data_IF_680188669111
#
_entry.id   IF_680188669111
#
_cell.length_a   1.000
_cell.length_b   1.000
_cell.length_c   1.000
_cell.angle_alpha   90.00
_cell.angle_beta   90.00
_cell.angle_gamma   90.00
#
_symmetry.space_group_name_H-M   'P 1'
#
loop_
_entity.id
_entity.type
_entity.pdbx_description
1 polymer ?
#
# COMPACT_ATOMS: atom_id res chain seq x y z
N UNK A 1 -26.33 -10.05 20.02
CA UNK A 1 -26.60 -11.07 19.49
C UNK A 1 -25.47 -10.93 18.08
N UNK A 2 -25.64 -10.40 17.05
CA UNK A 2 -25.45 -10.36 15.89
C UNK A 2 -23.18 -9.74 15.88
N UNK A 3 -23.37 -9.28 16.58
CA UNK A 3 -21.80 -8.42 17.54
C UNK A 3 -20.94 -9.61 17.42
N UNK A 4 -21.45 -11.33 18.63
CA UNK A 4 -20.66 -12.15 18.60
C UNK A 4 -20.50 -13.00 17.38
N UNK A 5 -21.00 -12.78 16.84
CA UNK A 5 -21.61 -13.81 15.24
C UNK A 5 -20.08 -13.07 14.07
N UNK A 6 -19.83 -11.70 14.22
CA UNK A 6 -19.12 -10.43 13.60
C UNK A 6 -17.65 -11.45 13.84
N UNK A 7 -17.36 -11.30 15.11
CA UNK A 7 -15.85 -11.77 15.77
C UNK A 7 -15.86 -12.90 15.53
N UNK A 8 -16.52 -13.82 15.83
CA UNK A 8 -16.34 -15.34 15.55
C UNK A 8 -15.92 -15.28 13.85
N UNK A 9 -16.64 -14.60 12.91
CA UNK A 9 -16.46 -14.78 11.39
C UNK A 9 -15.23 -13.97 11.08
N UNK A 10 -14.83 -13.02 11.95
CA UNK A 10 -13.51 -12.49 11.53
C UNK A 10 -12.08 -13.02 12.25
N UNK A 11 -12.62 -14.06 12.59
CA UNK A 11 -11.23 -15.28 13.21
C UNK A 11 -11.61 -16.50 12.26
N UNK A 12 -13.05 -16.56 11.59
CA UNK A 12 -13.27 -17.85 11.12
C UNK A 12 -12.53 -17.38 9.69
N UNK A 13 -12.50 -16.54 9.31
CA UNK A 13 -12.24 -16.04 8.13
C UNK A 13 -10.51 -15.89 7.86
N UNK A 14 -9.90 -15.39 8.81
CA UNK A 14 -8.25 -15.74 8.95
C UNK A 14 -8.50 -16.92 9.31
N UNK A 15 -8.89 -18.49 10.03
CA UNK A 15 -8.73 -19.03 10.17
C UNK A 15 -8.99 -20.38 8.38
N UNK A 16 -9.95 -20.11 8.63
CA UNK A 16 -10.09 -20.20 7.23
C UNK A 16 -9.01 -20.29 5.65
N UNK A 17 -8.53 -19.04 5.94
CA UNK A 17 -7.15 -18.82 4.82
C UNK A 17 -6.03 -19.51 5.77
N UNK A 18 -5.98 -19.83 6.69
CA UNK A 18 -4.73 -20.36 7.20
C UNK A 18 -4.72 -22.05 7.18
N UNK A 19 -6.58 -22.50 7.41
CA UNK A 19 -6.38 -23.98 7.18
C UNK A 19 -6.32 -24.72 6.14
N UNK A 20 -6.39 -23.98 4.85
CA UNK A 20 -6.18 -24.82 3.22
C UNK A 20 -4.90 -25.40 3.83
N UNK A 21 -3.75 -25.70 4.10
CA UNK A 21 -3.04 -26.50 3.68
C UNK A 21 -2.52 -27.87 4.39
N UNK A 22 -3.17 -28.71 3.87
CA UNK A 22 -2.79 -30.26 3.82
C UNK A 22 -4.10 -31.15 3.22
N UNK A 23 -4.21 -31.62 2.29
CA UNK A 23 -4.17 -33.27 2.02
C UNK A 23 -4.15 -33.16 0.40
N UNK A 24 -3.39 -33.86 -0.04
CA UNK A 24 -3.08 -33.71 -1.51
C UNK A 24 -1.85 -34.44 -2.05
N UNK A 25 -1.76 -35.87 -1.54
CA UNK A 25 -0.47 -36.75 -1.77
C UNK A 25 0.20 -36.44 -3.62
N UNK A 26 0.91 -36.08 -3.24
CA UNK A 26 2.54 -36.58 -4.21
C UNK A 26 1.77 -37.03 -5.73
N UNK A 27 2.67 -35.96 -6.60
CA UNK A 27 2.94 -36.61 -7.90
C UNK A 27 4.02 -35.79 -7.61
N UNK A 28 5.45 -36.22 -7.23
CA UNK A 28 7.14 -35.46 -7.33
C UNK A 28 7.70 -35.77 -8.46
N UNK A 29 7.72 -34.26 -9.19
CA UNK A 29 9.29 -34.42 -9.85
C UNK A 29 10.04 -33.16 -9.38
N UNK A 30 10.85 -33.43 -8.69
CA UNK A 30 12.09 -33.17 -7.99
C UNK A 30 12.77 -31.87 -9.21
N UNK A 31 12.80 -30.44 -8.92
CA UNK A 31 14.07 -30.41 -9.12
C UNK A 31 14.28 -29.16 -7.92
N UNK A 32 15.48 -29.44 -7.41
CA UNK A 32 16.05 -28.37 -6.43
C UNK A 32 15.88 -27.36 -5.57
N UNK A 33 15.89 -27.65 -3.82
CA UNK A 33 15.66 -27.29 -3.18
C UNK A 33 16.60 -26.48 -2.64
N UNK A 34 17.52 -25.44 -3.30
CA UNK A 34 17.79 -24.47 -3.15
C UNK A 34 17.41 -23.52 -1.78
N UNK A 35 17.94 -23.46 -0.60
CA UNK A 35 17.17 -22.55 0.36
C UNK A 35 17.09 -21.54 -0.10
N UNK A 36 15.99 -20.59 -0.46
CA UNK A 36 16.16 -19.26 -0.83
C UNK A 36 16.14 -18.46 0.00
N UNK A 37 17.32 -17.77 0.14
CA UNK A 37 17.18 -16.75 1.26
C UNK A 37 16.20 -15.71 0.80
N UNK A 38 15.26 -15.12 1.92
CA UNK A 38 14.20 -14.55 1.59
C UNK A 38 14.86 -13.47 1.26
N UNK A 39 14.02 -11.75 0.92
CA UNK A 39 14.72 -10.82 0.19
C UNK A 39 14.16 -9.89 1.26
N UNK A 40 15.72 -9.18 1.37
CA UNK A 40 15.73 -8.53 2.66
C UNK A 40 16.87 -7.53 2.48
N UNK A 41 17.29 -6.47 2.80
CA UNK A 41 18.00 -5.74 3.19
C UNK A 41 18.47 -4.63 4.42
N UNK A 42 19.93 -4.59 4.65
CA UNK A 42 20.47 -4.26 5.85
C UNK A 42 20.98 -2.59 5.55
N UNK A 43 20.43 -1.55 6.60
CA UNK A 43 19.94 -0.48 6.32
C UNK A 43 21.19 -0.16 7.51
N UNK A 44 22.60 0.55 7.17
CA UNK A 44 22.78 1.68 8.29
C UNK A 44 21.89 2.95 8.50
N UNK A 45 21.52 2.60 9.73
CA UNK A 45 20.65 3.85 10.93
C UNK A 45 21.45 5.06 11.29
N UNK A 46 22.38 4.93 11.73
CA UNK A 46 23.14 6.18 12.24
C UNK A 46 24.63 5.73 11.46
N UNK A 47 24.99 7.35 11.04
CA UNK A 47 26.34 7.53 10.15
C UNK A 47 27.52 8.08 11.52
N UNK A 48 28.01 7.03 11.71
CA UNK A 48 29.75 7.63 12.84
C UNK A 48 31.04 7.98 11.72
N UNK A 49 31.47 8.51 12.50
CA UNK A 49 32.89 8.98 11.85
C UNK A 49 33.91 8.21 11.01
N UNK A 50 33.25 6.61 11.99
CA UNK A 50 34.01 5.17 10.59
C UNK A 50 33.28 4.68 9.83
N UNK A 51 31.76 5.21 10.31
CA UNK A 51 30.78 4.66 9.30
C UNK A 51 30.07 5.60 8.48
N UNK A 52 30.65 5.70 7.29
CA UNK A 52 29.92 6.64 6.14
C UNK A 52 29.03 4.97 5.36
N UNK A 53 27.81 5.33 5.49
CA UNK A 53 27.24 4.19 5.10
C UNK A 53 25.64 5.35 4.24
N UNK A 54 26.19 5.33 2.96
CA UNK A 54 24.92 5.58 2.20
C UNK A 54 24.08 4.52 1.85
N UNK A 55 23.00 4.36 2.25
CA UNK A 55 22.03 3.34 1.43
C UNK A 55 21.34 4.01 0.14
N UNK A 56 22.22 3.21 -0.78
CA UNK A 56 21.42 3.33 -1.68
C UNK A 56 19.74 2.76 -2.65
N UNK A 57 18.97 3.96 -2.70
CA UNK A 57 17.81 3.40 -2.86
C UNK A 57 17.39 2.01 -3.58
N UNK A 58 18.27 2.41 -5.03
CA UNK A 58 18.35 1.24 -6.01
C UNK A 58 18.42 -0.04 -5.30
N UNK A 59 19.18 -0.06 -4.47
CA UNK A 59 20.13 -1.62 -4.15
C UNK A 59 18.92 -1.86 -3.10
N UNK A 60 18.47 -1.48 -2.28
CA UNK A 60 17.50 -1.86 -1.50
C UNK A 60 16.19 -2.43 -1.90
N UNK A 61 15.87 -1.80 -3.30
CA UNK A 61 14.78 -2.15 -3.41
C UNK A 61 14.74 -3.25 -4.71
N UNK A 62 16.10 -3.49 -4.89
CA UNK A 62 16.72 -5.01 -5.49
C UNK A 62 16.56 -5.83 -5.00
N UNK A 63 17.28 -5.70 -3.96
CA UNK A 63 17.53 -6.49 -2.41
C UNK A 63 15.89 -7.07 -1.82
N UNK A 64 15.05 -6.31 -1.90
CA UNK A 64 13.61 -6.00 -0.90
C UNK A 64 12.90 -7.22 -2.60
N UNK A 65 13.07 -7.37 -3.80
CA UNK A 65 12.24 -7.57 -4.35
C UNK A 65 11.19 -7.21 -4.96
N UNK A 66 11.09 -5.80 -4.93
CA UNK A 66 9.65 -5.12 -5.14
C UNK A 66 9.03 -5.27 -6.46
N UNK A 67 9.84 -5.64 -7.63
CA UNK A 67 9.59 -6.57 -8.60
C UNK A 67 8.78 -7.41 -8.71
N UNK A 68 8.87 -8.11 -7.54
CA UNK A 68 7.68 -8.98 -7.05
C UNK A 68 6.85 -8.94 -6.23
N UNK A 69 7.70 -7.59 -5.66
CA UNK A 69 6.11 -7.04 -4.44
C UNK A 69 5.35 -6.74 -5.30
N UNK A 70 5.36 -5.62 -6.18
CA UNK A 70 4.42 -5.20 -7.64
C UNK A 70 3.25 -6.41 -7.80
N UNK A 71 3.76 -7.33 -7.97
CA UNK A 71 3.05 -8.72 -8.41
C UNK A 71 1.75 -9.17 -7.66
N UNK A 72 2.08 -8.80 -5.98
CA UNK A 72 1.55 -9.08 -4.72
C UNK A 72 0.45 -8.15 -4.09
N UNK A 73 -0.73 -8.86 -4.56
CA UNK A 73 -1.62 -8.03 -4.15
C UNK A 73 -1.96 -7.06 -2.42
N UNK A 74 -0.94 -7.79 -1.58
CA UNK A 74 -0.84 -7.27 -0.37
C UNK A 74 0.17 -6.20 -0.48
N UNK A 75 1.02 -5.89 -1.41
CA UNK A 75 1.85 -5.17 -1.04
C UNK A 75 1.97 -4.10 -2.14
N UNK A 76 0.77 -4.64 -3.47
CA UNK A 76 0.72 -3.61 -4.38
C UNK A 76 0.25 -2.03 -3.90
N UNK A 77 -0.30 -1.36 -2.72
CA UNK A 77 -0.54 -0.36 -2.34
C UNK A 77 0.37 0.48 -1.92
N UNK A 78 1.37 -0.65 -0.80
CA UNK A 78 2.64 0.12 -0.71
C UNK A 78 3.46 0.22 -1.41
N UNK A 79 3.93 0.00 -2.48
CA UNK A 79 4.67 0.07 -3.93
C UNK A 79 4.18 1.29 -4.78
N UNK A 80 2.67 1.35 -5.05
CA UNK A 80 1.70 2.95 -5.58
C UNK A 80 2.37 3.59 -4.67
N UNK A 81 1.75 3.74 -3.31
CA UNK A 81 2.27 5.16 -2.26
C UNK A 81 3.57 5.19 -2.02
N UNK A 82 4.68 4.20 -2.30
CA UNK A 82 5.76 4.81 -2.48
C UNK A 82 6.25 5.44 -3.84
N UNK A 83 5.71 5.19 -5.06
CA UNK A 83 5.98 5.77 -6.40
C UNK A 83 5.50 6.83 -6.16
N UNK A 84 4.32 7.22 -5.75
CA UNK A 84 3.92 8.21 -5.46
C UNK A 84 4.82 9.47 -5.18
N UNK A 85 4.93 9.20 -3.55
CA UNK A 85 5.99 9.57 -3.04
C UNK A 85 7.41 10.44 -3.52
N UNK A 86 7.52 9.03 -4.12
CA UNK A 86 9.08 9.87 -5.34
C UNK A 86 8.30 10.98 -6.49
N UNK A 87 7.44 10.66 -6.73
CA UNK A 87 6.89 11.78 -8.27
C UNK A 87 6.62 12.84 -7.70
N UNK A 88 5.87 12.73 -6.84
CA UNK A 88 5.01 14.03 -6.16
C UNK A 88 5.57 14.80 -4.97
N UNK A 89 6.35 14.15 -4.25
CA UNK A 89 7.32 14.71 -3.18
C UNK A 89 8.37 15.05 -3.30
N UNK A 90 9.77 14.48 -4.31
CA UNK A 90 10.82 14.77 -4.40
C UNK A 90 11.19 15.60 -5.77
N UNK A 91 10.05 15.80 -6.79
CA UNK A 91 10.11 15.76 -8.39
C UNK A 91 11.03 14.94 -9.10
N UNK A 92 11.20 14.67 -9.98
CA UNK A 92 12.06 13.41 -10.48
C UNK A 92 13.08 14.24 -11.11
N UNK A 93 13.24 15.13 -11.16
CA UNK A 93 14.81 15.31 -11.54
C UNK A 93 15.54 15.36 -10.34
N UNK A 94 14.93 15.88 -8.73
CA UNK A 94 15.81 15.90 -8.18
C UNK A 94 16.86 14.50 -6.98
N UNK A 95 15.46 12.94 -7.87
CA UNK A 95 15.99 11.88 -7.52
C UNK A 95 17.28 11.85 -8.28
N UNK A 96 18.39 10.94 -7.85
CA UNK A 96 19.83 10.40 -8.81
C UNK A 96 19.52 10.22 -9.94
N UNK A 97 19.86 9.65 -10.73
CA UNK A 97 19.61 9.21 -12.18
C UNK A 97 19.50 8.10 -12.17
N UNK A 98 20.14 7.23 -11.34
CA UNK A 98 19.49 5.52 -10.99
C UNK A 98 18.49 5.55 -10.25
N UNK A 99 17.82 6.16 -9.98
CA UNK A 99 16.55 6.50 -9.03
C UNK A 99 15.71 6.17 -9.84
N UNK A 100 15.89 7.74 -10.69
CA UNK A 100 14.74 8.06 -11.75
C UNK A 100 14.31 6.59 -12.58
N UNK A 101 15.59 5.98 -12.72
CA UNK A 101 15.34 4.54 -13.99
C UNK A 101 14.43 3.34 -13.29
N UNK A 102 14.70 3.42 -11.78
CA UNK A 102 14.00 2.43 -10.57
C UNK A 102 13.12 2.80 -10.91
N UNK A 103 12.40 3.96 -11.22
CA UNK A 103 11.05 4.51 -10.57
C UNK A 103 10.30 3.89 -11.71
N UNK A 104 10.67 4.71 -13.37
CA UNK A 104 10.38 4.36 -14.56
C UNK A 104 10.32 3.09 -14.46
N UNK A 105 11.14 2.20 -14.41
CA UNK A 105 11.18 0.53 -14.50
C UNK A 105 9.93 0.38 -13.42
N UNK A 106 10.23 0.47 -12.13
CA UNK A 106 9.07 -0.08 -11.00
C UNK A 106 7.61 0.37 -11.62
N UNK A 107 7.49 1.25 -12.07
CA UNK A 107 5.86 2.24 -12.90
C UNK A 107 5.52 1.15 -14.01
N UNK A 108 6.59 0.89 -14.80
CA UNK A 108 6.29 0.10 -16.28
C UNK A 108 5.87 -1.30 -15.54
N UNK A 109 6.72 -2.40 -14.81
CA UNK A 109 6.41 -3.60 -13.95
C UNK A 109 4.47 -3.28 -13.35
N UNK A 110 4.45 -1.78 -13.06
CA UNK A 110 2.87 -1.82 -12.35
C UNK A 110 2.13 -1.82 -13.17
N UNK A 111 2.14 -0.80 -14.36
CA UNK A 111 1.54 -0.67 -15.58
C UNK A 111 0.76 -2.21 -16.01
N UNK A 112 2.10 -2.97 -16.27
CA UNK A 112 1.49 -4.15 -16.73
C UNK A 112 1.02 -5.47 -15.94
N UNK A 113 1.34 -5.29 -14.17
CA UNK A 113 0.45 -5.96 -13.49
C UNK A 113 -0.98 -5.38 -13.76
N UNK A 114 -0.60 -4.33 -13.44
CA UNK A 114 -3.18 -3.38 -13.68
C UNK A 114 -3.50 -4.09 -15.20
N UNK A 115 -2.73 -3.66 -15.95
CA UNK A 115 -3.26 -4.54 -17.44
C UNK A 115 -3.48 -5.74 -17.00
N UNK A 116 -2.77 -6.58 -16.83
CA UNK A 116 -2.96 -8.30 -16.37
C UNK A 116 -4.20 -7.82 -15.69
N UNK A 117 -4.02 -7.72 -14.19
CA UNK A 117 -4.80 -8.23 -13.25
C UNK A 117 -6.22 -6.80 -13.01
N UNK A 118 -6.61 -6.15 -14.09
CA UNK A 118 -7.38 -5.33 -14.28
C UNK A 118 -8.01 -4.46 -12.38
N UNK A 119 -6.93 -4.52 -11.64
CA UNK A 119 -6.94 -4.20 -10.32
C UNK A 119 -6.62 -2.68 -10.03
N UNK A 120 -6.62 -1.45 -9.31
CA UNK A 120 -6.05 -0.65 -9.01
C UNK A 120 -5.80 0.80 -9.96
N UNK A 121 -7.10 0.65 -10.82
CA UNK A 121 -6.66 1.30 -12.33
C UNK A 121 -6.75 2.88 -11.72
N UNK A 122 -6.63 3.37 -10.85
CA UNK A 122 -6.86 4.89 -10.18
C UNK A 122 -5.81 5.19 -9.86
N UNK A 123 -5.35 4.23 -9.14
CA UNK A 123 -3.29 4.36 -8.45
C UNK A 123 -2.86 4.53 -9.94
N UNK A 124 -2.79 3.51 -10.72
CA UNK A 124 -1.79 3.33 -11.90
C UNK A 124 -2.28 4.90 -12.65
N UNK A 125 -3.11 6.05 -13.03
CA UNK A 125 -3.68 6.60 -13.92
C UNK A 125 -3.44 7.76 -12.71
N UNK A 126 -3.17 7.85 -11.81
CA UNK A 126 -2.53 9.28 -10.50
C UNK A 126 -1.21 9.17 -10.69
N UNK A 127 -0.40 7.86 -11.25
CA UNK A 127 1.23 7.96 -11.12
C UNK A 127 1.38 8.16 -12.51
N UNK A 128 0.68 7.70 -13.36
CA UNK A 128 1.07 8.19 -14.81
C UNK A 128 0.66 9.49 -15.06
N UNK A 129 -0.28 10.48 -14.56
CA UNK A 129 -0.27 11.87 -14.61
C UNK A 129 0.21 12.55 -14.14
N UNK A 130 1.36 11.83 -13.04
CA UNK A 130 2.09 12.12 -11.80
C UNK A 130 3.25 12.48 -12.65
N UNK A 131 3.72 11.32 -13.25
CA UNK A 131 4.99 11.14 -14.18
C UNK A 131 5.05 12.15 -15.37
N UNK A 132 3.75 12.08 -15.78
CA UNK A 132 3.69 13.12 -17.54
C UNK A 132 3.74 14.59 -16.58
N UNK A 133 2.80 14.58 -15.71
CA UNK A 133 3.14 16.41 -15.45
C UNK A 133 4.60 16.57 -15.07
N UNK A 134 5.14 16.02 -14.35
CA UNK A 134 6.40 15.97 -13.98
C UNK A 134 7.46 16.24 -14.98
N UNK A 135 7.31 15.37 -15.84
CA UNK A 135 8.15 15.51 -17.09
C UNK A 135 7.79 16.83 -18.06
N UNK A 136 6.47 17.30 -17.82
CA UNK A 136 5.90 18.29 -18.71
C UNK A 136 6.53 19.33 -18.33
N UNK A 137 6.20 19.62 -16.80
CA UNK A 137 7.09 20.81 -16.36
C UNK A 137 8.65 20.78 -16.00
N UNK A 138 9.56 20.00 -16.38
CA UNK A 138 10.90 20.23 -16.41
C UNK A 138 11.09 20.50 -18.39
N UNK A 139 10.29 20.14 -19.31
CA UNK A 139 10.12 20.82 -20.10
C UNK A 139 10.07 22.19 -20.61
N UNK A 140 9.33 22.79 -19.87
CA UNK A 140 9.06 23.87 -19.61
C UNK A 140 9.59 25.13 -18.61
N UNK A 141 10.53 24.75 -18.24
CA UNK A 141 11.79 24.99 -17.10
C UNK A 141 12.70 25.93 -17.90
N UNK A 142 12.95 26.90 -17.69
CA UNK A 142 13.46 28.39 -18.14
C UNK A 142 14.14 28.59 -19.21
N UNK A 143 15.22 27.10 -18.52
CA UNK A 143 16.79 26.48 -19.47
C UNK A 143 17.00 25.87 -20.74
N UNK A 144 15.63 25.49 -20.95
CA UNK A 144 15.67 24.88 -22.59
C UNK A 144 15.50 23.22 -22.36
N UNK A 145 16.25 22.81 -21.07
CA UNK A 145 16.57 21.34 -20.82
C UNK A 145 16.65 20.67 -19.64
N UNK A 146 16.29 19.52 -19.69
CA UNK A 146 16.39 19.20 -18.20
C UNK A 146 17.70 18.85 -17.83
N UNK A 147 17.60 18.84 -16.66
CA UNK A 147 18.90 18.37 -16.35
C UNK A 147 19.72 16.91 -16.07
N UNK A 148 20.67 16.37 -17.02
CA UNK A 148 21.22 15.60 -16.77
C UNK A 148 21.61 15.26 -18.72
N UNK A 149 21.90 13.72 -18.54
CA UNK A 149 22.33 13.31 -20.22
C UNK A 149 21.23 13.41 -20.82
N UNK A 150 21.58 13.52 -21.98
CA UNK A 150 20.38 14.03 -23.04
C UNK A 150 19.99 12.33 -23.44
N UNK A 151 20.93 11.37 -23.44
CA UNK A 151 20.36 9.53 -23.48
C UNK A 151 19.54 9.43 -22.64
N UNK A 152 19.76 9.94 -21.26
CA UNK A 152 18.75 9.43 -19.70
C UNK A 152 17.62 9.89 -20.03
N UNK A 153 17.31 10.83 -20.72
CA UNK A 153 15.67 11.93 -20.91
C UNK A 153 15.12 11.35 -22.12
N UNK A 154 16.06 10.48 -23.21
CA UNK A 154 15.70 9.77 -24.10
C UNK A 154 15.10 8.71 -23.81
N UNK A 155 15.78 7.96 -22.65
CA UNK A 155 15.05 6.41 -21.95
C UNK A 155 13.90 6.59 -21.15
N UNK A 156 13.78 8.08 -20.20
CA UNK A 156 12.58 8.80 -20.12
C UNK A 156 11.17 8.51 -20.66
N UNK A 157 11.32 9.32 -21.67
CA UNK A 157 10.82 10.02 -22.73
C UNK A 157 10.07 8.38 -23.57
N UNK A 158 11.12 7.53 -23.75
CA UNK A 158 10.37 6.26 -24.46
C UNK A 158 9.76 5.38 -23.11
N UNK A 159 10.48 5.00 -21.88
CA UNK A 159 9.74 4.68 -21.03
C UNK A 159 8.26 4.89 -20.69
N UNK A 160 7.78 6.57 -20.26
CA UNK A 160 6.90 6.64 -19.89
C UNK A 160 6.19 6.98 -21.06
N UNK A 161 6.21 6.70 -22.47
CA UNK A 161 5.87 6.75 -23.29
C UNK A 161 4.78 4.87 -23.96
N UNK A 162 5.57 4.21 -23.52
CA UNK A 162 5.58 2.66 -23.02
C UNK A 162 4.13 2.64 -21.76
N UNK A 163 4.75 3.12 -20.64
CA UNK A 163 4.01 3.29 -19.68
C UNK A 163 2.35 3.42 -19.88
N UNK A 164 2.51 5.14 -20.60
CA UNK A 164 1.21 5.56 -20.94
C UNK A 164 0.54 4.50 -22.34
N UNK A 165 0.92 3.96 -23.07
CA UNK A 165 0.25 3.00 -24.15
C UNK A 165 -0.37 2.26 -23.26
N UNK A 166 0.55 1.22 -22.14
CA UNK A 166 -0.19 0.18 -21.62
C UNK A 166 -1.38 0.67 -20.86
N UNK A 167 -1.15 1.95 -20.10
CA UNK A 167 -2.66 2.42 -19.42
C UNK A 167 -3.83 2.74 -20.13
N UNK A 168 -3.40 3.13 -21.00
CA UNK A 168 -4.22 3.62 -22.39
C UNK A 168 -5.05 2.47 -23.32
N UNK A 169 -4.28 1.22 -23.28
CA UNK A 169 -4.65 0.00 -23.73
C UNK A 169 -5.42 -0.72 -22.67
N UNK A 170 -5.98 -0.42 -21.67
CA UNK A 170 -6.43 -1.31 -20.18
C UNK A 170 -8.09 -1.12 -20.83
N UNK A 171 -8.64 -2.06 -20.75
CA UNK A 171 -9.91 -2.17 -20.93
C UNK A 171 -10.55 -3.18 -20.00
N UNK A 172 -11.85 -2.85 -19.31
CA UNK A 172 -12.64 -3.33 -18.35
C UNK A 172 -13.96 -3.73 -19.52
N UNK A 173 -13.39 -5.07 -19.45
CA UNK A 173 -14.48 -5.89 -20.06
C UNK A 173 -15.64 -6.16 -18.95
N UNK A 174 -17.53 -5.75 -19.71
CA UNK A 174 -18.08 -6.08 -18.98
C UNK A 174 -18.75 -7.65 -19.22
N UNK A 175 -19.35 -7.73 -18.13
CA UNK A 175 -19.70 -9.62 -17.79
C UNK A 175 -20.71 -9.65 -19.38
N UNK A 176 -20.46 -10.68 -20.24
CA UNK A 176 -21.49 -10.65 -20.95
C UNK A 176 -22.89 -10.65 -21.02
N UNK A 177 -23.80 -10.37 -21.84
CA UNK A 177 -25.44 -10.10 -21.17
C UNK A 177 -25.92 -11.97 -20.73
N UNK A 178 -25.33 -12.80 -21.06
CA UNK A 178 -25.78 -13.88 -20.14
C UNK A 178 -25.52 -14.01 -19.00
N UNK A 179 -24.60 -13.55 -18.44
CA UNK A 179 -24.33 -13.75 -16.95
C UNK A 179 -24.68 -12.78 -16.07
N UNK A 180 -25.63 -13.46 -15.28
CA UNK A 180 -26.62 -12.86 -14.34
C UNK A 180 -26.28 -13.66 -13.37
N UNK A 181 -26.11 -13.13 -11.51
CA UNK A 181 -26.65 -11.99 -11.38
C UNK A 181 -25.52 -10.88 -11.79
N UNK A 182 -25.75 -9.77 -12.10
CA UNK A 182 -25.18 -8.22 -12.24
C UNK A 182 -24.80 -7.77 -10.94
N UNK A 183 -24.46 -6.89 -10.62
CA UNK A 183 -24.41 -5.81 -9.53
C UNK A 183 -25.28 -5.33 -9.41
N UNK A 184 -26.45 -4.94 -10.11
CA UNK A 184 -27.66 -4.06 -10.18
C UNK A 184 -28.40 -5.15 -9.73
N UNK A 185 -28.84 -6.12 -9.75
CA UNK A 185 -29.47 -7.09 -9.64
C UNK A 185 -29.08 -7.64 -7.82
N UNK A 186 -28.11 -7.02 -7.49
CA UNK A 186 -27.75 -7.86 -6.08
C UNK A 186 -28.98 -7.05 -5.22
N UNK A 187 -29.67 -7.14 -3.90
CA UNK A 187 -30.29 -6.37 -2.80
C UNK A 187 -29.64 -5.25 -2.34
N UNK A 188 -30.00 -4.43 -1.48
CA UNK A 188 -29.27 -3.73 -0.94
C UNK A 188 -28.45 -3.63 -0.05
N UNK A 189 -28.85 -4.81 0.85
CA UNK A 189 -28.25 -5.35 1.69
C UNK A 189 -26.70 -5.86 1.52
N UNK A 190 -26.74 -6.64 0.15
CA UNK A 190 -25.95 -7.29 -0.26
C UNK A 190 -24.93 -6.10 -0.54
N UNK A 191 -25.12 -4.63 -1.60
CA UNK A 191 -24.54 -3.51 -1.86
C UNK A 191 -24.60 -3.00 -0.42
N UNK A 192 -24.66 -3.15 0.74
CA UNK A 192 -24.11 -2.33 2.00
C UNK A 192 -22.89 -2.85 2.31
N UNK A 193 -22.71 -4.56 2.45
CA UNK A 193 -22.24 -5.72 2.65
C UNK A 193 -21.29 -5.82 2.03
N UNK A 194 -21.26 -5.22 0.67
CA UNK A 194 -19.53 -4.64 -0.45
C UNK A 194 -19.26 -3.12 0.04
N UNK A 195 -20.14 -2.53 0.25
CA UNK A 195 -19.62 -0.85 0.46
C UNK A 195 -18.42 -1.17 1.90
N UNK A 196 -19.57 -1.70 3.34
CA UNK A 196 -18.77 -2.23 4.30
C UNK A 196 -17.44 -2.44 4.02
N UNK A 197 -17.13 -2.89 2.89
CA UNK A 197 -15.34 -3.51 2.78
C UNK A 197 -14.66 -2.28 2.45
N UNK A 198 -15.21 -1.42 1.66
CA UNK A 198 -14.27 -0.26 1.32
C UNK A 198 -13.85 0.31 2.46
N UNK A 199 -11.96 0.67 2.39
CA UNK A 199 -11.78 1.44 3.60
C UNK A 199 -10.94 2.96 2.83
N UNK A 200 -11.33 3.10 1.92
CA UNK A 200 -10.96 4.33 1.37
C UNK A 200 -12.31 5.24 0.98
N UNK A 201 -12.56 6.25 1.48
CA UNK A 201 -13.32 7.07 1.46
C UNK A 201 -13.50 7.99 -0.16
N UNK A 202 -12.42 8.02 -0.84
CA UNK A 202 -12.38 8.37 -2.22
C UNK A 202 -13.11 7.40 -2.92
N UNK A 203 -13.13 5.88 -2.62
CA UNK A 203 -14.22 4.56 -3.53
C UNK A 203 -15.34 4.84 -3.05
N UNK A 204 -15.39 4.81 -1.85
CA UNK A 204 -16.96 5.25 -1.20
C UNK A 204 -17.58 6.73 -2.02
N UNK A 205 -16.76 7.41 -2.24
CA UNK A 205 -17.24 8.92 -3.05
C UNK A 205 -17.49 8.55 -4.84
N UNK A 206 -16.66 7.88 -5.24
CA UNK A 206 -16.67 7.60 -6.43
C UNK A 206 -17.83 6.58 -6.61
N UNK A 207 -17.93 5.45 -5.64
CA UNK A 207 -19.11 4.47 -5.86
C UNK A 207 -20.42 5.29 -5.40
N UNK A 208 -20.85 6.17 -4.94
CA UNK A 208 -21.97 6.85 -4.43
C UNK A 208 -22.20 7.75 -6.00
N UNK A 209 -21.25 8.09 -6.38
CA UNK A 209 -21.01 9.04 -8.13
C UNK A 209 -22.05 7.99 -8.75
N UNK A 210 -21.28 6.41 -9.05
CA UNK A 210 -21.41 5.58 -10.00
C UNK A 210 -23.17 5.01 -10.29
N UNK A 211 -23.74 5.27 -9.46
CA UNK A 211 -25.24 4.70 -9.42
C UNK A 211 -26.08 5.08 -8.31
N UNK A 212 -27.40 5.24 -8.25
CA UNK A 212 -28.23 5.98 -7.51
C UNK A 212 -28.43 4.70 -6.12
N UNK A 213 -28.35 3.68 -5.92
CA UNK A 213 -28.53 2.38 -5.04
C UNK A 213 -27.35 2.53 -4.45
N UNK A 214 -26.23 2.52 -4.81
CA UNK A 214 -24.48 2.98 -3.95
C UNK A 214 -25.24 4.49 -3.41
N UNK A 215 -25.29 5.29 -4.24
CA UNK A 215 -25.17 6.59 -3.50
C UNK A 215 -26.41 6.67 -2.24
N UNK A 216 -27.38 5.90 -2.93
CA UNK A 216 -28.34 5.82 -1.28
C UNK A 216 -27.45 4.97 0.04
N UNK A 217 -27.15 4.18 -0.51
CA UNK A 217 -26.33 3.26 0.90
C UNK A 217 -25.14 3.84 1.61
N UNK A 218 -24.36 4.39 0.85
CA UNK A 218 -23.43 4.91 0.79
C UNK A 218 -23.33 6.26 1.49
N UNK A 219 -24.70 6.95 1.91
CA UNK A 219 -25.30 7.66 2.63
C UNK A 219 -25.69 7.76 3.51
N UNK A 220 -26.01 6.13 4.31
CA UNK A 220 -26.29 5.41 5.57
C UNK A 220 -25.56 6.27 6.48
N UNK A 221 -25.27 6.33 7.23
CA UNK A 221 -24.67 6.51 8.83
C UNK A 221 -23.95 5.54 9.25
N UNK A 222 -24.25 3.95 8.91
CA UNK A 222 -23.88 2.96 9.39
C UNK A 222 -22.26 2.44 8.33
N UNK A 223 -22.30 2.88 7.30
CA UNK A 223 -21.00 3.01 6.71
C UNK A 223 -19.69 4.44 7.26
N UNK A 224 -20.26 5.10 7.28
CA UNK A 224 -19.06 6.51 7.73
C UNK A 224 -18.76 5.88 9.60
N UNK A 225 -19.84 5.53 9.90
CA UNK A 225 -19.27 5.34 11.56
C UNK A 225 -18.41 3.85 11.39
N UNK A 226 -18.44 2.64 10.64
CA UNK A 226 -17.38 1.82 10.04
C UNK A 226 -16.05 2.27 9.97
N UNK A 227 -16.21 3.02 9.01
CA UNK A 227 -15.18 4.04 8.20
C UNK A 227 -14.24 4.58 9.35
N UNK A 228 -15.20 5.36 9.80
CA UNK A 228 -14.22 6.12 11.41
C UNK A 228 -13.08 5.39 12.26
N UNK A 229 -14.53 4.10 12.80
CA UNK A 229 -13.99 3.29 13.74
C UNK A 229 -12.87 2.11 13.27
N UNK A 230 -12.71 2.40 12.04
CA UNK A 230 -11.50 1.48 11.13
C UNK A 230 -10.26 2.61 10.81
N UNK A 231 -10.66 3.81 10.77
CA UNK A 231 -9.11 4.76 10.75
C UNK A 231 -9.15 5.76 11.81
N UNK A 232 -9.88 5.79 13.21
CA UNK A 232 -9.42 6.26 14.63
C UNK A 232 -9.61 5.53 15.41
N UNK A 233 -8.95 6.05 16.55
CA UNK A 233 -8.65 4.83 17.65
C UNK A 233 -9.92 5.81 18.58
N UNK A 234 -10.61 5.00 19.65
CA UNK A 234 -11.63 5.43 20.11
C UNK A 234 -11.39 6.55 21.36
N UNK A 235 -10.64 6.98 21.85
CA UNK A 235 -9.52 8.14 22.11
C UNK A 235 -9.67 9.58 21.26
N UNK A 236 -9.50 9.56 20.00
CA UNK A 236 -9.45 10.13 19.11
C UNK A 236 -11.08 10.45 18.58
N UNK A 237 -12.07 9.57 18.16
CA UNK A 237 -13.16 9.49 18.37
C UNK A 237 -14.23 10.55 19.57
N UNK A 238 -14.13 10.02 20.71
CA UNK A 238 -14.16 10.26 22.24
C UNK A 238 -13.98 12.14 21.92
N UNK A 239 -12.46 12.46 21.61
CA UNK A 239 -12.07 13.99 21.92
C UNK A 239 -12.40 15.21 21.20
N UNK A 240 -12.68 14.06 19.90
CA UNK A 240 -13.94 14.86 19.03
C UNK A 240 -14.99 15.08 19.31
N UNK A 241 -15.77 14.22 19.82
CA UNK A 241 -17.38 14.25 20.32
C UNK A 241 -17.44 14.85 21.29
N UNK A 242 -16.21 14.89 22.14
CA UNK A 242 -16.48 15.99 23.34
C UNK A 242 -16.00 17.83 23.11
N UNK A 243 -15.48 17.69 21.74
CA UNK A 243 -15.81 19.08 21.37
C UNK A 243 -16.97 19.59 20.82
N UNK A 244 -17.99 18.79 19.81
CA UNK A 244 -18.63 18.49 19.29
C UNK A 244 -20.48 18.74 20.30
N UNK A 245 -19.87 19.10 21.50
CA UNK A 245 -20.99 18.40 22.65
C UNK A 245 -22.31 19.26 21.96
N UNK A 246 -22.19 20.53 21.70
CA UNK A 246 -22.90 21.71 21.45
C UNK A 246 -24.08 21.61 20.62
N UNK A 247 -23.79 20.13 19.58
CA UNK A 247 -24.43 20.14 18.31
C UNK A 247 -25.35 18.49 18.75
N UNK A 248 -25.13 17.97 19.68
CA UNK A 248 -25.82 16.34 20.42
C UNK A 248 -26.94 17.26 21.25
N UNK A 249 -27.12 18.27 21.51
CA UNK A 249 -27.93 18.86 22.04
C UNK A 249 -29.74 19.07 21.51
N UNK A 250 -29.93 19.10 19.81
CA UNK A 250 -30.62 18.67 19.36
C UNK A 250 -30.66 17.57 18.96
N UNK A 251 -31.79 16.18 19.15
CA UNK A 251 -31.47 14.90 18.50
C UNK A 251 -31.66 14.68 17.00
N UNK A 252 -31.31 15.74 16.18
CA UNK A 252 -30.78 15.65 14.78
C UNK A 252 -29.90 14.83 14.44
N UNK A 253 -29.92 13.65 14.27
CA UNK A 253 -28.40 12.86 13.40
C UNK A 253 -27.51 12.96 13.35
N UNK A 254 -26.53 12.76 14.35
CA UNK A 254 -25.36 12.61 14.10
C UNK A 254 -24.93 12.56 12.67
N UNK A 255 -23.88 13.18 12.19
CA UNK A 255 -23.65 12.95 10.67
C UNK A 255 -21.97 12.41 11.01
N UNK A 256 -21.74 11.10 10.85
CA UNK A 256 -20.17 10.27 10.99
C UNK A 256 -19.41 10.40 9.81
N UNK A 257 -20.34 11.21 8.42
CA UNK A 257 -19.47 11.70 7.50
C UNK A 257 -19.14 13.11 7.47
N UNK A 258 -19.56 13.75 8.09
CA UNK A 258 -18.62 15.60 9.12
C UNK A 258 -17.73 15.07 9.73
N UNK A 259 -17.84 13.73 11.21
CA UNK A 259 -16.86 13.99 11.99
C UNK A 259 -15.79 12.94 11.20
N UNK A 260 -16.04 12.50 10.07
CA UNK A 260 -15.02 11.29 9.27
C UNK A 260 -13.83 12.03 9.14
N UNK A 261 -14.81 14.01 8.13
CA UNK A 261 -14.05 14.31 7.51
C UNK A 261 -13.02 15.08 8.34
N UNK A 262 -13.91 15.55 9.58
CA UNK A 262 -13.05 16.41 10.83
C UNK A 262 -11.72 15.79 11.25
N UNK A 263 -12.12 14.26 11.54
CA UNK A 263 -11.08 13.28 12.26
C UNK A 263 -9.73 13.42 11.45
N UNK A 264 -10.20 13.28 9.74
CA UNK A 264 -8.97 12.84 9.09
C UNK A 264 -8.41 14.45 8.53
N UNK A 265 -8.75 15.59 9.03
CA UNK A 265 -8.28 16.74 8.80
C UNK A 265 -7.31 17.14 10.26
N UNK A 266 -8.12 16.46 11.65
CA UNK A 266 -6.84 16.69 12.65
C UNK A 266 -5.67 15.50 12.89
N UNK A 267 -6.05 14.64 12.28
CA UNK A 267 -5.66 13.01 12.84
C UNK A 267 -4.79 12.74 11.68
N UNK A 268 -5.13 12.76 10.53
CA UNK A 268 -4.61 11.78 9.19
C UNK A 268 -5.12 10.65 9.77
N UNK A 269 -5.11 9.69 8.16
CA UNK A 269 -5.43 8.46 8.16
C UNK A 269 -4.73 7.36 8.95
N UNK A 270 -4.68 6.25 9.17
CA UNK A 270 -3.38 5.13 10.25
C UNK A 270 -2.98 5.02 8.77
N UNK A 271 -1.80 5.03 9.50
CA UNK A 271 -0.50 4.33 8.02
C UNK A 271 -0.34 3.06 7.89
N UNK A 272 -0.94 1.91 9.21
CA UNK A 272 -0.84 0.95 9.35
C UNK A 272 -1.99 0.00 8.33
N UNK A 273 -3.62 0.60 8.16
CA UNK A 273 -4.27 0.27 8.02
C UNK A 273 -4.64 0.49 6.70
N UNK A 274 -3.66 1.31 6.08
CA UNK A 274 -3.48 1.67 4.57
C UNK A 274 -3.52 0.42 3.35
N UNK A 275 -2.00 -0.38 4.27
CA UNK A 275 -1.32 -1.19 3.38
C UNK A 275 -1.43 -2.64 3.96
N UNK A 276 -2.29 -3.38 3.60
CA UNK A 276 -2.18 -5.20 3.95
C UNK A 276 -1.15 -5.61 4.48
N UNK A 277 0.55 -5.35 3.79
CA UNK A 277 1.54 -5.36 3.96
C UNK A 277 2.23 -4.70 3.95
N UNK A 278 3.38 -4.18 5.06
CA UNK A 278 4.22 -3.36 5.26
C UNK A 278 5.32 -3.99 5.11
N UNK A 279 6.69 -3.15 4.66
CA UNK A 279 8.20 -3.09 5.49
C UNK A 279 8.13 -3.36 7.02
N UNK A 280 8.77 -4.65 7.49
CA UNK A 280 9.64 -4.49 8.63
C UNK A 280 10.93 -4.29 8.99
N UNK A 281 11.15 -3.33 10.03
CA UNK A 281 12.65 -3.39 10.18
C UNK A 281 12.68 -3.40 11.76
N UNK A 282 13.93 -5.00 11.76
CA UNK A 282 14.22 -6.14 12.44
C UNK A 282 15.20 -4.77 13.60
N UNK A 283 14.83 -4.89 14.84
CA UNK A 283 15.94 -3.81 15.48
C UNK A 283 17.16 -4.48 15.88
N UNK A 284 17.36 -6.00 15.63
CA UNK A 284 18.21 -6.36 16.32
C UNK A 284 19.60 -6.34 15.12
N UNK A 285 19.53 -6.89 13.51
CA UNK A 285 20.40 -7.13 12.87
C UNK A 285 20.06 -5.39 11.62
N UNK A 286 19.36 -4.58 12.07
CA UNK A 286 19.07 -3.62 10.80
C UNK A 286 18.39 -3.62 10.02
N UNK A 287 17.75 -4.90 9.60
CA UNK A 287 17.54 -5.12 8.25
C UNK A 287 15.97 -5.13 7.58
N UNK A 288 15.71 -4.57 6.72
CA UNK A 288 14.25 -4.45 6.22
C UNK A 288 14.09 -5.31 5.51
N UNK A 289 12.83 -5.65 5.81
CA UNK A 289 12.33 -7.33 5.14
C UNK A 289 10.89 -7.28 4.97
N UNK A 290 9.79 -7.83 4.13
CA UNK A 290 8.44 -8.10 4.19
C UNK A 290 8.07 -9.71 4.86
N UNK A 291 7.20 -8.70 5.98
CA UNK A 291 6.75 -9.81 7.15
C UNK A 291 7.22 -11.42 6.61
N UNK A 292 5.64 -11.48 5.72
CA UNK A 292 5.15 -12.92 5.42
C UNK A 292 6.65 -13.61 4.22
N UNK A 293 7.09 -12.91 4.09
CA UNK A 293 8.58 -13.63 3.91
C UNK A 293 9.42 -14.51 4.71
N UNK A 294 9.76 -13.04 5.54
CA UNK A 294 10.65 -13.46 7.02
C UNK A 294 11.92 -13.08 6.73
N UNK A 295 12.93 -12.95 7.43
CA UNK A 295 14.12 -12.36 7.06
C UNK A 295 15.56 -13.56 7.58
N UNK A 296 16.36 -13.14 7.37
CA UNK A 296 17.79 -13.92 7.87
C UNK A 296 18.24 -12.91 9.09
N UNK A 297 17.49 -13.44 10.28
CA UNK A 297 17.90 -12.83 11.53
C UNK A 297 19.35 -13.12 12.14
N UNK A 298 20.54 -12.50 12.35
CA UNK A 298 21.85 -12.88 12.76
C UNK A 298 21.37 -13.64 14.24
N UNK A 299 20.00 -13.02 14.54
CA UNK A 299 19.51 -13.72 16.13
C UNK A 299 19.15 -14.96 16.24
N UNK A 300 18.97 -15.80 15.05
CA UNK A 300 18.47 -16.73 14.39
C UNK A 300 20.05 -17.81 14.10
N UNK A 301 20.34 -17.04 13.61
CA UNK A 301 22.05 -17.88 13.12
C UNK A 301 22.57 -18.38 14.51
N UNK A 302 22.34 -17.29 15.28
CA UNK A 302 23.64 -17.69 16.21
C UNK A 302 23.34 -17.67 18.16
N UNK A 303 22.87 -19.21 18.45
CA UNK A 303 22.49 -19.67 19.32
C UNK A 303 22.71 -18.66 21.04
N UNK A 304 24.15 -18.33 21.13
CA UNK A 304 24.61 -18.05 21.85
C UNK A 304 23.54 -16.11 22.30
N UNK A 305 23.73 -15.43 21.14
CA UNK A 305 23.08 -14.30 21.08
C UNK A 305 21.93 -14.45 21.15
N UNK A 306 20.89 -15.37 20.37
CA UNK A 306 19.49 -15.88 20.92
C UNK A 306 19.64 -15.86 22.85
N UNK A 307 20.00 -16.81 23.11
CA UNK A 307 19.97 -16.79 24.53
C UNK A 307 20.14 -15.64 25.61
N UNK A 308 21.03 -14.64 25.12
CA UNK A 308 21.58 -13.30 25.48
C UNK A 308 20.20 -12.51 25.43
N UNK A 309 19.50 -12.75 23.74
CA UNK A 309 17.95 -12.22 23.97
C UNK A 309 17.00 -12.53 24.78
N UNK A 310 17.08 -13.66 25.04
CA UNK A 310 15.90 -14.16 25.69
C UNK A 310 15.89 -13.67 27.67
N UNK A 311 17.33 -14.04 27.51
CA UNK A 311 17.74 -12.89 29.16
C UNK A 311 17.37 -11.52 29.25
N UNK A 312 17.48 -11.03 28.32
CA UNK A 312 17.14 -9.23 27.75
C UNK A 312 15.64 -9.18 27.69
N UNK A 313 14.78 -10.38 27.77
CA UNK A 313 13.52 -9.89 27.98
C UNK A 313 13.00 -10.39 26.77
N UNK A 314 13.30 -11.05 25.65
CA UNK A 314 12.69 -11.56 24.72
C UNK A 314 13.24 -10.57 23.09
N UNK A 315 12.90 -11.36 22.47
CA UNK A 315 13.09 -10.70 20.57
C UNK A 315 12.19 -9.83 20.87
N UNK A 316 12.38 -8.44 20.19
CA UNK A 316 11.25 -6.88 20.50
C UNK A 316 10.41 -7.36 18.63
N UNK A 317 9.43 -7.18 18.76
CA UNK A 317 8.77 -7.31 17.91
C UNK A 317 8.97 -6.33 16.54
N UNK A 318 9.49 -6.59 15.02
CA UNK A 318 10.20 -5.88 14.55
C UNK A 318 9.04 -5.05 13.81
N UNK A 319 9.27 -3.26 13.76
CA UNK A 319 9.03 -2.24 13.64
C UNK A 319 8.14 -2.02 12.14
N UNK A 320 7.30 -1.57 12.27
CA UNK A 320 6.36 -1.59 10.77
C UNK A 320 7.43 -0.12 10.03
N UNK A 321 7.35 -0.33 8.72
CA UNK A 321 8.04 1.07 8.14
C UNK A 321 6.81 1.48 6.83
N UNK A 322 6.32 2.39 7.25
CA UNK A 322 5.64 2.99 6.09
C UNK A 322 6.72 3.55 4.82
N UNK A 323 5.53 3.90 3.81
CA UNK A 323 6.59 4.15 2.35
C UNK A 323 7.42 5.39 2.94
N UNK A 324 6.62 6.62 3.48
CA UNK A 324 7.74 7.57 3.72
C UNK A 324 8.64 7.32 5.06
N UNK A 325 8.27 6.50 5.87
CA UNK A 325 9.34 6.01 6.24
C UNK A 325 10.48 6.03 6.06
N UNK A 326 10.21 5.10 5.24
CA UNK A 326 11.36 3.71 4.28
C UNK A 326 11.97 5.39 3.57
N UNK A 327 11.65 5.53 2.97
CA UNK A 327 12.51 7.04 1.94
C UNK A 327 13.46 7.57 2.73
N UNK A 328 13.30 7.60 4.19
CA UNK A 328 14.09 8.53 5.26
C UNK A 328 15.39 7.77 5.42
N UNK A 329 15.60 6.44 5.03
CA UNK A 329 16.62 5.85 4.95
C UNK A 329 17.70 5.92 3.94
N UNK A 330 17.07 6.44 2.96
CA UNK A 330 18.49 6.58 2.21
C UNK A 330 18.72 8.21 1.75
N UNK A 331 19.45 8.48 1.40
CA UNK A 331 19.71 10.16 0.79
C UNK A 331 19.72 10.09 -0.55
N UNK A 332 18.34 11.11 -0.44
CA UNK A 332 17.53 11.08 -2.04
C UNK A 332 17.94 12.36 -2.64
#
# INVERSE_FOLDING_TARGET
MFRKWYDLKLQACTASFLGSKLDGEESEKSSDGVNRIPPHCHITIKCTREIAGFNGLSEAVRRLDFSSAVRDVRRFNYICALLELLVGGQRLTHLPGAAQKLLLSMLEQLADQVATSKHNLNALRALVMSVSSARESEKRSCWGRPLGSRALWGHHDHAIARINRIANSIRIQEPGPEVVPKLHDLPEECIREILLRISDHRDLDAASSAWTVMASVCNEQRIWRELVNFHFTQQQIDAALAKNKEDIADEKEFDWKKLFHQLRKMYGLREDAQFAETLSLCRHCKCLFWRSLGHPCIADQCPEYRERLKEAGGPLPPHPVPPAAFLKFFSL
#
